data_IF_033598199228
#
_entry.id   IF_033598199228
#
_cell.length_a   1.000
_cell.length_b   1.000
_cell.length_c   1.000
_cell.angle_alpha   90.00
_cell.angle_beta   90.00
_cell.angle_gamma   90.00
#
_symmetry.space_group_name_H-M   'P 1'
#
loop_
_entity.id
_entity.type
_entity.pdbx_description
1 polymer ?
#
# COMPACT_ATOMS: atom_id res chain seq x y z
N UNK A 1 -38.15 6.30 -23.79
CA UNK A 1 -38.83 6.71 -22.79
C UNK A 1 -38.18 7.17 -21.34
N UNK A 2 -38.51 8.90 -21.66
CA UNK A 2 -37.86 9.36 -20.29
C UNK A 2 -38.38 8.29 -19.41
N UNK A 3 -37.23 8.64 -18.53
CA UNK A 3 -37.49 8.42 -17.22
C UNK A 3 -37.93 8.97 -16.05
N UNK A 4 -38.98 8.66 -15.22
CA UNK A 4 -40.03 9.69 -14.36
C UNK A 4 -39.33 9.75 -13.17
N UNK A 5 -39.00 11.25 -12.87
CA UNK A 5 -38.19 11.84 -12.07
C UNK A 5 -38.63 11.25 -10.80
N UNK A 6 -40.13 11.16 -10.28
CA UNK A 6 -40.89 11.06 -8.98
C UNK A 6 -40.92 9.42 -8.71
N UNK A 7 -40.14 8.60 -8.86
CA UNK A 7 -40.28 7.21 -8.38
C UNK A 7 -39.80 6.86 -6.68
N UNK A 8 -40.51 6.27 -6.13
CA UNK A 8 -40.67 6.22 -4.69
C UNK A 8 -39.90 4.29 -4.92
N UNK A 9 -38.85 3.80 -4.35
CA UNK A 9 -38.18 2.65 -4.32
C UNK A 9 -38.64 2.41 -3.27
N UNK A 10 -38.44 0.90 -2.47
CA UNK A 10 -37.90 0.02 -1.58
C UNK A 10 -36.70 -1.26 -1.72
N UNK A 11 -36.07 -1.31 -1.12
CA UNK A 11 -35.19 -1.85 -1.01
C UNK A 11 -35.59 -3.92 -0.48
N UNK A 12 -35.07 -4.53 -1.51
CA UNK A 12 -35.43 -5.36 -1.46
C UNK A 12 -34.21 -6.50 -1.30
N UNK A 13 -33.99 -7.34 0.10
CA UNK A 13 -33.04 -8.10 0.65
C UNK A 13 -32.93 -9.54 0.31
N UNK A 14 -32.07 -10.28 -0.61
CA UNK A 14 -31.84 -11.86 -0.93
C UNK A 14 -30.52 -11.86 -0.07
N UNK A 15 -31.31 -13.16 1.09
CA UNK A 15 -30.19 -13.46 1.56
C UNK A 15 -29.83 -14.79 1.32
N UNK A 16 -28.41 -15.02 1.45
CA UNK A 16 -27.83 -16.41 0.41
C UNK A 16 -27.37 -17.23 1.66
N UNK A 17 -26.85 -16.50 2.94
CA UNK A 17 -26.54 -17.08 3.55
C UNK A 17 -26.30 -18.85 4.05
N UNK A 18 -27.91 -19.43 3.81
CA UNK A 18 -28.44 -20.71 3.99
C UNK A 18 -28.23 -21.53 2.56
N UNK A 19 -28.27 -20.54 1.45
CA UNK A 19 -28.13 -21.56 0.09
C UNK A 19 -26.74 -22.12 0.27
N UNK A 20 -27.35 -23.13 -0.12
CA UNK A 20 -26.05 -24.40 -0.68
C UNK A 20 -25.67 -24.69 -1.83
N UNK A 21 -26.37 -24.05 -3.48
CA UNK A 21 -26.26 -23.93 -4.51
C UNK A 21 -26.35 -22.76 -5.26
N UNK A 22 -25.18 -22.07 -5.75
CA UNK A 22 -25.30 -21.04 -6.75
C UNK A 22 -26.33 -20.53 -7.59
N UNK A 23 -27.08 -21.46 -7.87
CA UNK A 23 -28.57 -21.66 -8.47
C UNK A 23 -30.13 -21.10 -8.07
N UNK A 24 -29.69 -21.34 -6.59
CA UNK A 24 -30.60 -21.30 -6.29
C UNK A 24 -30.96 -19.73 -5.79
N UNK A 25 -31.97 -19.18 -5.66
CA UNK A 25 -32.29 -17.91 -5.04
C UNK A 25 -32.48 -18.05 -3.37
N UNK A 26 -31.56 -17.27 -2.63
CA UNK A 26 -32.16 -16.66 -1.40
C UNK A 26 -33.36 -16.18 -0.62
N UNK A 27 -33.57 -16.32 0.78
CA UNK A 27 -34.50 -15.35 0.87
C UNK A 27 -35.03 -14.05 0.60
N UNK A 28 -35.79 -13.87 -0.19
CA UNK A 28 -36.36 -12.21 -0.78
C UNK A 28 -37.17 -11.80 1.15
N UNK A 29 -36.46 -10.32 1.09
CA UNK A 29 -37.05 -9.52 2.40
C UNK A 29 -37.04 -8.39 2.30
N UNK A 30 -37.94 -7.36 2.58
CA UNK A 30 -38.05 -6.00 2.35
C UNK A 30 -36.93 -5.34 3.69
N UNK A 31 -36.77 -4.31 3.20
CA UNK A 31 -35.68 -3.59 4.43
C UNK A 31 -36.68 -2.38 5.02
N UNK A 32 -37.18 -2.69 5.97
CA UNK A 32 -38.02 -1.49 7.07
C UNK A 32 -36.66 -0.40 7.57
N UNK A 33 -35.56 -0.83 8.08
CA UNK A 33 -34.31 0.17 8.40
C UNK A 33 -33.43 -0.54 8.91
N UNK A 34 -32.75 0.31 9.87
CA UNK A 34 -31.29 -0.20 10.54
C UNK A 34 -31.20 0.47 11.93
N UNK A 35 -31.20 -0.47 12.76
CA UNK A 35 -31.71 0.39 14.26
C UNK A 35 -30.57 0.75 14.89
N UNK A 36 -30.56 1.42 16.13
CA UNK A 36 -29.17 1.86 16.70
C UNK A 36 -28.46 1.02 17.20
N UNK A 37 -28.09 -0.19 16.79
CA UNK A 37 -27.06 -1.44 17.11
C UNK A 37 -26.46 -1.52 15.85
N UNK A 38 -26.90 -1.05 15.10
CA UNK A 38 -26.45 -1.03 13.19
C UNK A 38 -27.48 -2.30 12.68
N UNK A 39 -28.15 -2.76 13.33
CA UNK A 39 -28.81 -4.31 12.78
C UNK A 39 -29.77 -3.89 11.75
N UNK A 40 -29.32 -4.80 10.54
CA UNK A 40 -30.72 -4.62 9.39
C UNK A 40 -31.97 -4.93 9.54
N UNK A 41 -32.87 -4.34 9.81
CA UNK A 41 -34.09 -4.76 10.10
C UNK A 41 -34.82 -5.33 8.84
N UNK A 42 -35.56 -6.21 9.01
CA UNK A 42 -36.15 -6.59 7.60
C UNK A 42 -37.96 -7.06 7.70
N UNK A 43 -38.95 -7.16 6.71
CA UNK A 43 -39.90 -7.52 6.73
C UNK A 43 -40.42 -8.17 5.62
N UNK A 44 -41.65 -8.79 5.81
CA UNK A 44 -42.58 -9.50 4.28
C UNK A 44 -43.09 -8.42 3.63
N UNK A 45 -42.68 -9.07 2.12
CA UNK A 45 -43.09 -8.21 1.34
C UNK A 45 -44.83 -8.39 1.23
N UNK A 46 -45.89 -7.91 2.04
CA UNK A 46 -46.96 -8.08 1.94
C UNK A 46 -47.68 -6.32 2.23
N UNK A 47 -48.67 -6.13 1.68
CA UNK A 47 -49.06 -4.51 1.54
C UNK A 47 -49.40 -4.37 3.32
N UNK A 48 -49.68 -5.53 3.95
CA UNK A 48 -49.86 -4.64 5.73
C UNK A 48 -48.54 -4.24 6.02
N UNK A 49 -47.95 -4.66 5.61
CA UNK A 49 -46.23 -3.77 6.10
C UNK A 49 -45.44 -2.96 5.31
N UNK A 50 -46.58 -2.28 4.12
CA UNK A 50 -46.18 -1.30 3.29
C UNK A 50 -45.92 0.09 4.17
N UNK A 51 -46.04 0.01 5.32
CA UNK A 51 -46.37 1.47 6.68
C UNK A 51 -44.31 1.35 6.77
N UNK A 52 -44.22 -0.16 6.76
CA UNK A 52 -42.87 -0.50 7.64
C UNK A 52 -41.73 -0.35 6.34
N UNK A 53 -42.34 -0.40 5.06
CA UNK A 53 -40.99 -0.61 4.21
C UNK A 53 -40.25 1.05 4.07
N UNK A 54 -38.60 1.01 4.16
CA UNK A 54 -37.99 2.03 3.69
C UNK A 54 -37.62 2.31 2.40
N UNK A 55 -38.88 3.49 1.92
CA UNK A 55 -38.78 3.97 1.21
C UNK A 55 -37.83 5.00 0.45
N UNK A 56 -36.90 5.47 -0.49
CA UNK A 56 -36.05 5.94 -1.51
C UNK A 56 -36.65 5.98 -1.88
N UNK A 57 -35.66 7.87 -2.78
CA UNK A 57 -35.53 8.47 -4.11
C UNK A 57 -33.84 8.11 -4.37
N UNK A 58 -33.72 7.78 -5.46
CA UNK A 58 -32.71 7.53 -6.26
C UNK A 58 -31.62 8.76 -6.10
N UNK A 59 -32.41 10.06 -5.88
CA UNK A 59 -31.78 11.32 -5.17
C UNK A 59 -31.79 12.11 -3.63
N UNK A 60 -31.97 11.19 -3.08
CA UNK A 60 -32.62 11.73 -1.78
C UNK A 60 -31.52 11.23 -0.51
N UNK A 61 -30.56 10.85 -0.91
CA UNK A 61 -28.85 10.38 -0.31
C UNK A 61 -29.00 9.19 0.86
N UNK A 62 -30.73 8.87 0.76
CA UNK A 62 -31.16 7.76 2.03
C UNK A 62 -30.15 6.18 1.85
N UNK A 63 -30.33 6.02 0.24
CA UNK A 63 -29.97 4.87 -0.62
C UNK A 63 -28.03 4.98 -0.11
N UNK A 64 -27.45 6.24 -0.34
CA UNK A 64 -26.47 6.15 0.04
C UNK A 64 -25.47 5.69 1.39
N UNK A 65 -26.76 6.70 2.57
CA UNK A 65 -26.59 6.40 4.10
C UNK A 65 -26.94 4.84 4.46
N UNK A 66 -27.95 4.40 4.07
CA UNK A 66 -28.30 2.72 4.07
C UNK A 66 -27.13 2.03 3.68
N UNK A 67 -25.97 1.93 2.39
CA UNK A 67 -25.30 1.75 2.07
C UNK A 67 -24.29 1.32 2.69
N UNK A 68 -23.87 2.96 3.18
CA UNK A 68 -22.42 3.12 4.15
C UNK A 68 -22.79 2.32 5.70
N UNK A 69 -23.61 2.04 6.28
CA UNK A 69 -24.00 1.61 7.14
C UNK A 69 -23.86 -0.21 6.98
N UNK A 70 -25.10 -0.39 6.31
CA UNK A 70 -25.12 -1.88 5.60
C UNK A 70 -24.01 -2.19 5.28
N UNK A 71 -22.60 -1.45 4.52
CA UNK A 71 -21.59 -2.62 4.05
C UNK A 71 -20.33 -2.19 5.63
N UNK A 72 -20.31 -1.27 6.07
CA UNK A 72 -19.67 -0.99 7.57
C UNK A 72 -19.70 -2.73 8.80
N UNK A 73 -21.51 -3.35 8.24
CA UNK A 73 -21.97 -3.83 8.87
C UNK A 73 -21.59 -5.49 8.65
N UNK A 74 -21.68 -5.80 6.84
CA UNK A 74 -21.29 -7.14 6.35
C UNK A 74 -20.06 -6.51 5.55
N UNK A 75 -18.82 -7.08 6.54
CA UNK A 75 -17.63 -6.93 5.99
C UNK A 75 -17.62 -8.05 4.30
N UNK A 76 -18.24 -8.93 3.93
CA UNK A 76 -18.28 -9.34 2.58
C UNK A 76 -19.70 -9.61 2.69
N UNK A 77 -19.76 -8.82 1.54
CA UNK A 77 -21.67 -8.71 1.02
C UNK A 77 -22.18 -9.62 -0.04
N UNK A 78 -21.18 -10.55 -0.48
CA UNK A 78 -21.58 -11.30 -1.15
C UNK A 78 -22.55 -12.38 -1.44
N UNK A 79 -22.89 -12.87 -0.09
CA UNK A 79 -23.95 -13.76 0.40
C UNK A 79 -25.39 -12.94 -0.01
N UNK A 80 -25.42 -11.63 -0.24
CA UNK A 80 -26.30 -10.77 0.18
C UNK A 80 -26.38 -10.16 -1.60
N UNK A 81 -27.79 -9.95 -1.94
CA UNK A 81 -28.51 -9.52 -3.25
C UNK A 81 -29.23 -8.42 -3.03
N UNK A 82 -29.55 -7.23 -3.39
CA UNK A 82 -29.77 -5.95 -2.99
C UNK A 82 -30.52 -5.15 -4.15
N UNK A 83 -31.78 -5.28 -4.49
CA UNK A 83 -32.82 -4.37 -5.38
C UNK A 83 -33.79 -4.00 -5.45
N UNK A 84 -33.83 -3.09 -6.21
CA UNK A 84 -35.14 -1.90 -5.81
C UNK A 84 -35.96 -2.13 -6.69
N UNK A 85 -37.25 -2.03 -5.98
CA UNK A 85 -38.31 -2.46 -6.55
C UNK A 85 -38.94 -1.15 -6.53
N UNK A 86 -40.00 -0.55 -7.38
CA UNK A 86 -41.30 0.46 -7.47
C UNK A 86 -42.02 0.13 -5.89
N UNK A 87 -42.15 1.29 -5.02
CA UNK A 87 -42.63 1.40 -3.93
C UNK A 87 -44.06 1.07 -4.04
N UNK A 88 -45.44 1.39 -5.47
CA UNK A 88 -46.54 1.08 -5.52
C UNK A 88 -46.70 0.03 -6.23
N UNK A 89 -45.78 -0.75 -6.03
CA UNK A 89 -46.31 -2.43 -6.73
C UNK A 89 -45.00 -3.37 -6.08
N UNK A 90 -44.94 -3.05 -4.72
CA UNK A 90 -43.88 -4.23 -4.29
C UNK A 90 -44.16 -5.81 -4.37
N UNK A 91 -45.38 -6.28 -3.88
CA UNK A 91 -45.88 -7.58 -4.13
C UNK A 91 -45.18 -8.38 -5.39
N UNK A 92 -45.89 -7.73 -5.90
CA UNK A 92 -45.78 -7.83 -7.36
C UNK A 92 -44.49 -8.13 -7.99
N UNK A 93 -43.46 -6.75 -8.02
CA UNK A 93 -42.17 -7.04 -8.16
C UNK A 93 -41.06 -7.29 -7.23
N UNK A 94 -41.69 -7.99 -6.23
CA UNK A 94 -40.62 -8.98 -5.35
C UNK A 94 -40.72 -10.93 -6.04
N UNK A 95 -42.20 -10.89 -6.45
CA UNK A 95 -42.43 -11.84 -7.04
C UNK A 95 -42.14 -12.10 -8.49
N UNK A 96 -41.68 -10.87 -9.22
CA UNK A 96 -41.30 -10.84 -10.75
C UNK A 96 -39.96 -11.18 -10.27
N UNK A 97 -39.18 -10.58 -9.14
CA UNK A 97 -37.59 -10.70 -8.72
C UNK A 97 -37.34 -12.23 -8.26
N UNK A 98 -38.17 -13.11 -7.79
CA UNK A 98 -38.23 -14.39 -7.71
C UNK A 98 -37.84 -15.38 -8.53
N UNK A 99 -38.83 -15.24 -9.80
CA UNK A 99 -38.94 -15.78 -11.02
C UNK A 99 -37.72 -15.27 -11.79
N UNK A 100 -36.70 -14.39 -11.72
CA UNK A 100 -35.61 -13.79 -12.41
C UNK A 100 -34.54 -14.38 -11.73
N UNK A 101 -34.60 -14.33 -10.49
CA UNK A 101 -33.62 -15.06 -10.11
C UNK A 101 -33.60 -17.00 -9.44
N UNK A 102 -34.44 -17.27 -9.87
CA UNK A 102 -34.64 -18.91 -10.79
C UNK A 102 -34.15 -19.00 -11.91
N UNK A 103 -34.02 -18.00 -12.43
CA UNK A 103 -33.31 -18.35 -13.92
C UNK A 103 -32.23 -17.59 -14.28
N UNK A 104 -31.24 -17.10 -12.80
CA UNK A 104 -30.90 -15.93 -13.16
C UNK A 104 -29.04 -16.22 -13.97
N UNK A 105 -29.39 -17.51 -14.42
CA UNK A 105 -28.10 -17.91 -15.58
C UNK A 105 -28.10 -17.59 -16.87
N UNK A 106 -29.62 -17.39 -17.17
CA UNK A 106 -29.61 -17.09 -18.28
C UNK A 106 -29.52 -15.27 -18.78
N UNK A 107 -29.00 -15.39 -19.98
CA UNK A 107 -28.40 -13.71 -20.46
C UNK A 107 -29.59 -12.76 -19.75
N UNK A 108 -30.78 -12.81 -20.84
CA UNK A 108 -32.21 -11.61 -19.86
C UNK A 108 -32.03 -12.00 -18.72
N UNK A 109 -31.98 -12.50 -17.63
CA UNK A 109 -32.35 -12.63 -16.48
C UNK A 109 -30.73 -12.34 -15.96
N UNK A 110 -29.71 -12.08 -16.12
CA UNK A 110 -28.48 -11.67 -16.21
C UNK A 110 -28.55 -9.30 -16.16
N UNK A 111 -29.40 -9.65 -17.95
CA UNK A 111 -29.58 -7.96 -17.37
C UNK A 111 -30.50 -7.00 -16.78
N UNK A 112 -31.52 -8.22 -16.59
CA UNK A 112 -33.23 -7.61 -15.72
C UNK A 112 -32.44 -7.57 -14.13
N UNK A 113 -31.47 -8.20 -14.06
CA UNK A 113 -31.16 -8.35 -12.28
C UNK A 113 -29.89 -7.12 -12.45
N UNK A 114 -28.97 -6.57 -13.35
CA UNK A 114 -28.66 -5.90 -13.65
C UNK A 114 -29.24 -4.37 -13.21
N UNK A 115 -30.12 -4.11 -14.14
CA UNK A 115 -30.76 -2.86 -13.93
C UNK A 115 -31.59 -2.46 -12.85
N UNK A 116 -31.95 -3.65 -12.02
CA UNK A 116 -32.74 -3.19 -10.94
C UNK A 116 -31.62 -3.20 -9.58
N UNK A 117 -30.45 -4.55 -9.91
CA UNK A 117 -29.56 -4.17 -8.57
C UNK A 117 -28.67 -3.03 -8.27
N UNK A 118 -28.92 -3.05 -6.84
CA UNK A 118 -28.01 -2.21 -6.13
C UNK A 118 -26.29 -2.97 -6.46
N UNK A 119 -25.54 -2.02 -6.92
CA UNK A 119 -23.99 -2.84 -7.01
C UNK A 119 -23.34 -2.29 -5.55
N UNK A 120 -22.98 -3.16 -4.56
CA UNK A 120 -21.95 -2.51 -3.59
C UNK A 120 -21.03 -2.22 -3.74
N UNK A 121 -20.56 -2.18 -5.25
CA UNK A 121 -18.88 -1.91 -5.50
C UNK A 121 -19.19 -0.46 -5.41
N UNK A 122 -20.52 0.83 -6.01
CA UNK A 122 -20.98 2.25 -6.28
C UNK A 122 -20.77 2.54 -4.72
N UNK A 123 -20.59 2.09 -3.65
CA UNK A 123 -21.21 2.44 -2.38
C UNK A 123 -19.85 1.84 -1.21
N UNK A 124 -19.57 0.79 -1.72
CA UNK A 124 -17.95 1.15 -1.15
C UNK A 124 -16.92 2.31 -0.92
N UNK A 125 -16.80 2.70 0.12
CA UNK A 125 -15.64 3.70 0.26
C UNK A 125 -14.82 3.22 -0.77
N UNK A 126 -14.43 4.13 -2.20
CA UNK A 126 -13.51 3.56 -3.20
C UNK A 126 -12.58 3.63 -2.30
N UNK A 127 -12.01 2.66 -1.98
CA UNK A 127 -10.37 2.68 -2.24
C UNK A 127 -10.20 2.98 -3.82
N UNK A 128 -9.73 4.17 -3.98
CA UNK A 128 -9.95 5.22 -5.23
C UNK A 128 -8.54 3.85 -5.63
N UNK A 129 -9.03 2.93 -6.52
CA UNK A 129 -8.40 3.06 -7.75
C UNK A 129 -8.51 3.96 -8.59
N UNK A 130 -7.36 4.86 -7.66
CA UNK A 130 -6.76 6.34 -8.30
C UNK A 130 -6.20 6.16 -9.16
N UNK A 131 -7.56 6.14 -10.33
CA UNK A 131 -6.83 5.82 -11.70
C UNK A 131 -5.64 6.74 -12.27
N UNK A 132 -4.72 6.17 -12.82
CA UNK A 132 -3.39 6.67 -12.35
C UNK A 132 -3.16 7.65 -13.39
N UNK A 133 -2.47 9.32 -12.55
CA UNK A 133 -2.68 9.96 -12.96
C UNK A 133 -2.20 10.22 -14.83
N UNK A 134 -3.02 11.22 -15.46
CA UNK A 134 -3.18 11.12 -16.47
C UNK A 134 -1.74 11.97 -16.67
N UNK A 135 -1.34 11.77 -17.64
CA UNK A 135 0.67 12.29 -17.78
C UNK A 135 0.74 13.38 -18.31
N UNK A 136 -0.76 13.75 -19.11
CA UNK A 136 -0.66 15.25 -19.91
C UNK A 136 -0.86 16.30 -18.94
N UNK A 137 -1.15 15.74 -17.62
CA UNK A 137 -1.26 16.68 -16.62
C UNK A 137 -0.04 17.01 -15.79
N UNK A 138 1.16 16.64 -16.53
CA UNK A 138 2.04 16.49 -15.41
C UNK A 138 2.92 17.81 -16.34
N UNK A 139 3.21 18.80 -15.19
CA UNK A 139 4.96 19.72 -15.93
C UNK A 139 5.74 19.61 -15.60
N UNK A 140 6.27 18.62 -16.68
CA UNK A 140 7.78 18.17 -17.32
C UNK A 140 8.40 19.15 -16.85
N UNK A 141 7.92 20.82 -17.29
CA UNK A 141 9.16 22.30 -17.23
C UNK A 141 9.44 22.16 -15.73
N UNK A 142 8.88 21.42 -15.08
CA UNK A 142 9.16 21.79 -13.45
C UNK A 142 9.89 20.60 -13.10
N UNK A 143 10.16 19.56 -13.80
CA UNK A 143 10.84 18.21 -13.70
C UNK A 143 12.00 18.38 -14.16
N UNK A 144 12.40 18.82 -15.54
CA UNK A 144 13.14 19.30 -15.87
C UNK A 144 14.15 20.62 -15.64
N UNK A 145 13.69 21.60 -14.60
CA UNK A 145 14.46 22.76 -14.73
C UNK A 145 15.00 21.96 -12.71
N UNK A 146 14.57 20.18 -12.18
CA UNK A 146 15.08 19.80 -11.16
C UNK A 146 16.31 18.60 -11.79
N UNK A 147 16.77 18.77 -12.95
CA UNK A 147 17.74 17.75 -13.79
C UNK A 147 17.25 16.92 -13.98
N UNK A 148 15.38 16.26 -13.95
CA UNK A 148 14.74 15.23 -14.26
C UNK A 148 14.10 14.88 -15.40
N UNK A 149 14.59 14.58 -16.83
CA UNK A 149 13.94 14.33 -17.69
C UNK A 149 12.54 13.04 -17.54
N UNK A 150 11.97 12.67 -18.13
CA UNK A 150 10.72 12.11 -18.26
C UNK A 150 10.98 10.47 -18.91
N UNK A 151 12.13 10.20 -19.90
CA UNK A 151 12.97 9.37 -20.13
C UNK A 151 13.77 8.73 -18.52
N UNK A 152 14.56 9.49 -18.22
CA UNK A 152 15.20 9.16 -16.60
C UNK A 152 13.90 8.44 -15.78
N UNK A 153 12.77 9.39 -15.83
CA UNK A 153 11.95 8.72 -14.46
C UNK A 153 11.46 7.19 -15.09
N UNK A 154 11.14 7.46 -16.51
CA UNK A 154 10.68 5.96 -17.24
C UNK A 154 11.58 4.51 -16.77
N UNK A 155 12.85 4.74 -17.49
CA UNK A 155 13.74 4.26 -17.44
C UNK A 155 13.71 3.59 -15.85
N UNK A 156 14.30 4.35 -14.86
CA UNK A 156 14.15 3.91 -13.07
C UNK A 156 13.00 2.99 -13.18
N UNK A 157 11.55 3.32 -13.75
CA UNK A 157 9.98 2.90 -12.85
C UNK A 157 9.68 3.92 -11.86
N UNK A 158 10.34 5.04 -11.45
CA UNK A 158 9.67 5.87 -10.90
C UNK A 158 8.75 6.90 -11.53
N UNK A 159 9.02 6.90 -12.69
CA UNK A 159 7.32 7.57 -13.47
C UNK A 159 6.12 6.54 -13.14
N UNK A 160 5.92 5.86 -13.20
CA UNK A 160 4.73 4.61 -13.02
C UNK A 160 4.27 4.86 -11.18
N UNK A 161 5.75 5.01 -10.41
CA UNK A 161 5.12 4.92 -8.88
C UNK A 161 4.29 6.61 -8.67
N UNK A 162 5.56 7.55 -9.28
CA UNK A 162 4.61 8.99 -9.08
C UNK A 162 2.74 8.92 -9.74
N UNK A 163 3.07 8.34 -11.04
CA UNK A 163 1.40 8.39 -11.40
C UNK A 163 0.68 7.25 -10.63
N UNK A 164 0.84 6.32 -10.26
CA UNK A 164 0.28 5.93 -9.23
C UNK A 164 -0.07 6.36 -8.13
N UNK A 165 0.54 7.84 -7.92
CA UNK A 165 0.41 8.52 -6.64
C UNK A 165 0.80 8.21 -5.42
N UNK A 166 2.21 7.05 -5.64
CA UNK A 166 3.56 6.50 -4.81
C UNK A 166 4.51 7.56 -4.53
N UNK A 167 5.12 7.67 -3.65
CA UNK A 167 6.39 8.46 -4.00
C UNK A 167 7.72 7.25 -4.58
N UNK A 168 8.64 8.09 -5.27
CA UNK A 168 9.31 7.80 -5.62
C UNK A 168 10.78 7.65 -4.92
N UNK A 169 11.32 6.17 -5.04
CA UNK A 169 12.76 6.57 -4.40
C UNK A 169 13.42 7.73 -4.44
N UNK A 170 14.94 7.28 -3.99
CA UNK A 170 15.39 8.56 -3.85
C UNK A 170 16.05 9.41 -4.89
N UNK A 171 16.36 10.21 -4.99
CA UNK A 171 16.66 10.53 -6.74
C UNK A 171 17.48 11.86 -6.17
N UNK A 172 18.56 12.12 -7.37
CA UNK A 172 19.38 13.10 -7.18
C UNK A 172 18.48 14.55 -8.16
N UNK A 173 18.49 15.00 -7.80
CA UNK A 173 17.46 16.27 -7.60
C UNK A 173 18.53 17.66 -8.11
N UNK A 174 18.44 18.32 -8.95
CA UNK A 174 19.35 19.47 -8.97
C UNK A 174 18.42 20.66 -9.05
N UNK A 175 18.43 21.59 -7.60
CA UNK A 175 17.53 22.90 -7.08
C UNK A 175 18.22 24.32 -7.42
N UNK A 176 18.02 25.06 -8.46
CA UNK A 176 18.76 26.15 -8.58
C UNK A 176 18.57 27.34 -7.80
N UNK A 177 19.18 27.88 -7.07
CA UNK A 177 19.02 29.01 -6.10
C UNK A 177 20.19 30.02 -6.79
N UNK A 178 19.86 30.69 -6.94
CA UNK A 178 20.28 32.39 -7.63
C UNK A 178 21.17 31.62 -8.66
N UNK A 179 22.65 31.88 -9.19
CA UNK A 179 23.51 31.40 -9.68
C UNK A 179 24.08 30.08 -9.44
N UNK A 180 23.69 29.36 -8.43
CA UNK A 180 24.20 28.81 -8.39
C UNK A 180 23.53 26.79 -7.99
N UNK A 181 23.89 26.01 -8.27
CA UNK A 181 22.99 24.90 -8.53
C UNK A 181 23.69 23.87 -6.86
N UNK A 182 22.36 23.84 -5.97
CA UNK A 182 22.75 22.37 -5.16
C UNK A 182 21.88 21.17 -5.55
N UNK A 183 23.08 20.06 -5.15
CA UNK A 183 23.15 18.83 -5.76
C UNK A 183 22.11 18.50 -4.41
N UNK A 184 20.95 17.49 -4.57
CA UNK A 184 20.72 16.93 -3.34
C UNK A 184 19.62 15.61 -3.98
N UNK A 185 19.38 14.87 -3.16
CA UNK A 185 19.08 13.39 -3.12
C UNK A 185 17.16 14.17 -2.67
N UNK A 186 16.08 13.20 -3.09
CA UNK A 186 14.60 13.35 -2.59
C UNK A 186 13.90 12.49 -3.54
N UNK A 187 12.68 12.21 -2.17
CA UNK A 187 11.81 11.60 -3.02
C UNK A 187 10.74 12.17 -3.49
N UNK A 188 10.03 11.93 -4.38
CA UNK A 188 8.99 12.78 -5.23
C UNK A 188 8.23 12.09 -5.30
N UNK A 189 6.49 13.13 -5.08
CA UNK A 189 5.39 12.44 -5.55
C UNK A 189 4.57 13.66 -6.14
N UNK A 190 3.60 12.94 -6.64
CA UNK A 190 2.57 13.85 -7.69
C UNK A 190 1.12 13.69 -6.54
N UNK A 191 0.83 15.25 -6.58
CA UNK A 191 -0.41 15.37 -5.28
C UNK A 191 -1.32 16.38 -6.37
N UNK A 192 -2.85 16.68 -5.72
CA UNK A 192 -3.82 17.07 -6.24
C UNK A 192 -3.61 18.35 -5.14
N UNK A 193 -4.00 19.18 -5.88
CA UNK A 193 -4.26 20.49 -5.14
C UNK A 193 -5.82 20.26 -4.74
N UNK A 194 -6.59 21.95 -4.20
CA UNK A 194 -8.48 21.61 -4.08
C UNK A 194 -8.78 21.90 -5.25
N UNK A 195 -8.20 22.36 -6.29
CA UNK A 195 -8.48 22.95 -7.45
C UNK A 195 -8.80 21.46 -8.17
N UNK A 196 -8.21 20.38 -7.61
CA UNK A 196 -8.02 19.05 -8.50
C UNK A 196 -6.52 19.14 -9.74
N UNK A 197 -5.82 20.02 -9.62
CA UNK A 197 -4.59 20.03 -10.23
C UNK A 197 -3.72 19.80 -10.02
N UNK A 198 -2.81 18.58 -10.75
CA UNK A 198 -1.75 17.32 -10.45
C UNK A 198 -0.06 18.53 -10.14
N UNK A 199 0.26 18.73 -8.68
CA UNK A 199 1.47 19.48 -8.49
C UNK A 199 2.42 18.42 -8.36
N UNK A 200 3.95 18.70 -8.28
CA UNK A 200 4.91 17.75 -7.69
C UNK A 200 5.04 18.34 -6.21
N UNK A 201 5.37 17.16 -5.38
CA UNK A 201 5.75 17.09 -3.85
C UNK A 201 7.19 16.76 -4.33
N UNK A 202 8.19 17.54 -3.21
CA UNK A 202 9.72 16.97 -3.50
C UNK A 202 9.85 17.32 -1.78
N UNK A 203 10.61 16.00 -1.65
CA UNK A 203 10.65 15.22 -0.21
C UNK A 203 12.09 15.24 0.08
N UNK A 204 13.19 16.51 0.24
CA UNK A 204 14.24 16.08 0.89
C UNK A 204 14.96 15.04 1.62
N UNK A 205 15.82 14.55 1.00
CA UNK A 205 16.57 13.51 2.08
C UNK A 205 17.07 14.67 3.39
N UNK A 206 16.31 14.16 4.79
CA UNK A 206 17.01 14.61 6.00
C UNK A 206 18.14 13.91 6.80
N UNK A 207 19.11 14.48 7.22
CA UNK A 207 20.31 13.73 8.15
C UNK A 207 19.51 12.91 9.32
N UNK A 208 18.20 13.59 9.89
CA UNK A 208 17.91 13.62 11.18
C UNK A 208 16.13 14.02 11.40
N UNK A 209 14.87 12.97 11.77
CA UNK A 209 13.40 13.55 11.47
C UNK A 209 13.66 14.88 12.52
N UNK A 210 13.16 16.04 11.91
CA UNK A 210 13.08 17.29 13.25
C UNK A 210 12.03 17.19 13.69
N UNK A 211 11.91 16.62 14.82
CA UNK A 211 11.26 16.23 16.34
C UNK A 211 11.31 17.32 16.97
N UNK A 212 12.25 18.32 17.54
CA UNK A 212 12.16 19.23 17.84
C UNK A 212 11.00 20.57 17.74
N UNK A 213 10.94 20.82 16.70
CA UNK A 213 9.67 21.78 16.23
C UNK A 213 8.18 21.16 16.39
N UNK A 214 7.46 22.09 16.07
CA UNK A 214 6.05 21.85 16.16
C UNK A 214 5.44 21.22 15.48
N UNK A 215 4.91 19.76 15.24
CA UNK A 215 4.68 19.42 13.46
C UNK A 215 3.18 19.86 13.30
N UNK A 216 2.47 20.03 12.51
CA UNK A 216 1.31 20.84 12.10
C UNK A 216 0.55 21.25 13.61
N UNK A 217 1.23 21.95 14.17
CA UNK A 217 1.08 22.47 15.66
C UNK A 217 1.19 21.26 17.00
N UNK A 218 1.12 20.11 16.66
CA UNK A 218 1.62 19.66 17.72
C UNK A 218 2.78 19.44 17.97
N UNK A 219 3.15 19.38 19.25
CA UNK A 219 4.65 19.30 19.73
C UNK A 219 4.51 17.72 20.81
N UNK A 220 5.85 17.36 20.09
CA UNK A 220 6.48 15.79 20.51
C UNK A 220 6.92 16.20 21.98
N UNK A 221 6.29 15.36 22.89
CA UNK A 221 7.31 15.05 24.50
C UNK A 221 8.23 14.32 24.63
N UNK A 222 9.26 14.22 25.43
CA UNK A 222 10.47 13.35 25.15
C UNK A 222 10.28 11.93 24.67
N UNK A 223 9.31 11.06 25.01
CA UNK A 223 9.09 9.52 25.18
C UNK A 223 8.23 9.41 23.92
N UNK A 224 7.59 10.48 23.15
CA UNK A 224 7.38 9.86 21.68
C UNK A 224 8.12 10.47 20.27
N UNK A 225 9.40 11.18 21.37
CA UNK A 225 10.47 11.59 20.20
C UNK A 225 11.14 10.02 20.34
N UNK A 226 11.49 9.46 21.42
CA UNK A 226 12.33 8.37 21.24
C UNK A 226 11.46 7.10 20.63
N UNK A 227 9.98 6.82 20.84
CA UNK A 227 9.52 6.25 20.61
C UNK A 227 9.10 6.28 18.91
N UNK A 228 9.26 7.21 18.23
CA UNK A 228 9.45 7.58 16.69
C UNK A 228 10.65 6.96 16.53
N UNK A 229 11.97 7.64 17.06
CA UNK A 229 13.30 7.38 16.73
C UNK A 229 13.81 5.26 16.95
N UNK A 230 12.36 5.01 17.42
CA UNK A 230 13.17 3.56 17.86
C UNK A 230 12.52 2.95 16.95
N UNK A 231 10.79 3.23 16.71
CA UNK A 231 9.90 2.09 16.08
C UNK A 231 9.69 2.50 14.50
N UNK A 232 9.66 3.82 14.33
CA UNK A 232 9.68 4.48 13.16
C UNK A 232 8.17 5.24 13.23
N UNK A 233 6.80 4.91 14.38
CA UNK A 233 5.86 5.23 14.42
C UNK A 233 5.33 5.81 15.93
N UNK A 234 4.36 6.59 15.62
CA UNK A 234 4.11 7.21 17.25
C UNK A 234 3.43 6.66 17.69
N UNK A 235 2.65 5.59 17.59
CA UNK A 235 2.11 4.31 18.69
C UNK A 235 0.89 4.75 18.92
N UNK A 236 0.65 5.80 18.71
CA UNK A 236 -0.94 6.45 18.90
C UNK A 236 -1.45 7.01 17.54
N UNK A 237 -2.60 7.42 18.12
CA UNK A 237 -3.43 8.75 17.33
C UNK A 237 -3.18 10.16 17.80
N UNK A 238 -3.16 11.44 16.86
CA UNK A 238 -2.61 12.20 17.90
C UNK A 238 -4.20 13.68 16.46
N UNK A 239 -4.46 14.71 17.30
CA UNK A 239 -4.99 15.51 16.89
C UNK A 239 -3.63 16.31 16.56
N UNK A 240 -3.67 16.84 15.21
CA UNK A 240 -2.94 17.45 14.02
C UNK A 240 -3.56 18.78 13.42
N UNK A 241 -3.17 20.14 13.59
CA UNK A 241 -3.59 21.29 12.53
C UNK A 241 -2.81 21.76 11.68
N UNK A 242 -3.10 21.85 10.56
CA UNK A 242 -2.56 22.12 9.48
C UNK A 242 -2.48 23.81 8.97
N UNK A 243 -1.62 23.95 8.41
CA UNK A 243 -1.52 25.91 9.03
C UNK A 243 -3.09 26.60 8.24
N UNK A 244 -3.21 25.42 6.74
CA UNK A 244 -4.03 26.23 5.71
C UNK A 244 -5.56 25.01 5.83
N UNK A 245 -5.70 24.13 7.11
CA UNK A 245 -7.38 23.10 6.93
C UNK A 245 -7.37 23.00 8.66
N UNK A 246 -8.34 22.37 8.48
CA UNK A 246 -9.13 21.90 10.24
C UNK A 246 -8.24 20.65 10.67
N UNK A 247 -8.43 20.78 11.77
CA UNK A 247 -7.77 19.92 12.57
C UNK A 247 -8.31 18.51 12.62
N UNK A 248 -7.68 17.55 12.50
CA UNK A 248 -7.91 16.04 12.30
C UNK A 248 -7.11 14.80 13.26
N UNK A 249 -7.27 13.91 13.48
CA UNK A 249 -7.24 13.09 14.37
C UNK A 249 -6.20 12.10 12.81
N UNK A 250 -4.74 11.87 13.74
CA UNK A 250 -3.54 11.38 12.33
C UNK A 250 -3.17 10.28 13.04
N UNK A 251 -2.65 9.27 12.81
CA UNK A 251 -1.14 8.25 12.55
C UNK A 251 -0.33 8.93 12.09
N UNK A 252 0.82 9.02 12.88
CA UNK A 252 2.17 9.55 12.56
C UNK A 252 3.50 8.40 12.54
N UNK A 253 4.16 8.51 11.27
CA UNK A 253 5.07 8.14 11.34
C UNK A 253 6.48 8.80 10.65
N UNK A 254 7.65 8.03 10.79
CA UNK A 254 8.77 8.57 10.07
C UNK A 254 9.03 8.13 8.45
N UNK A 255 9.37 8.33 7.29
CA UNK A 255 9.94 8.29 6.00
C UNK A 255 11.37 7.90 6.47
N UNK A 256 11.63 6.31 6.31
CA UNK A 256 12.43 5.56 6.45
C UNK A 256 13.89 5.95 5.48
N UNK A 257 13.22 6.90 4.30
CA UNK A 257 13.95 7.59 3.61
C UNK A 257 14.47 8.68 3.30
N UNK A 258 13.91 9.30 3.85
CA UNK A 258 13.95 10.81 4.09
C UNK A 258 14.11 11.84 5.32
N UNK A 259 13.63 10.84 6.49
CA UNK A 259 13.68 11.36 7.80
C UNK A 259 12.77 11.97 7.76
N UNK A 260 11.66 12.50 6.56
CA UNK A 260 10.23 13.20 6.99
C UNK A 260 9.28 12.46 8.09
N UNK A 261 8.58 13.60 8.98
CA UNK A 261 7.45 13.06 9.35
C UNK A 261 6.61 13.53 8.55
N UNK A 262 5.56 12.39 8.92
CA UNK A 262 3.98 12.11 8.23
C UNK A 262 3.13 12.09 8.82
N UNK A 263 2.28 12.91 8.81
CA UNK A 263 0.81 12.57 9.29
C UNK A 263 -0.34 11.73 8.27
N UNK A 264 -1.05 10.95 8.46
CA UNK A 264 -2.15 10.26 7.83
C UNK A 264 -3.22 10.14 8.69
N UNK A 265 -4.12 11.00 8.02
CA UNK A 265 -5.92 11.42 8.57
C UNK A 265 -6.39 9.78 9.12
N UNK A 266 -6.45 9.60 10.57
CA UNK A 266 -7.08 8.69 10.60
C UNK A 266 -8.26 7.91 10.42
N UNK A 267 -9.51 8.98 9.80
CA UNK A 267 -10.73 8.13 9.18
C UNK A 267 -10.09 8.07 7.65
N UNK A 268 -9.21 8.23 7.14
CA UNK A 268 -8.70 7.68 5.99
C UNK A 268 -8.03 5.84 5.74
N UNK A 269 -7.75 5.77 6.62
CA UNK A 269 -7.42 4.29 7.08
C UNK A 269 -8.25 3.13 7.37
N UNK A 270 -8.54 2.24 6.57
CA UNK A 270 -9.07 1.20 6.67
C UNK A 270 -8.60 0.09 7.09
N UNK A 271 -9.22 -0.58 8.50
CA UNK A 271 -8.44 -1.22 8.94
C UNK A 271 -9.33 -2.74 9.17
N UNK A 272 -9.33 -3.54 8.98
CA UNK A 272 -10.02 -5.20 8.57
C UNK A 272 -9.77 -5.62 10.09
N UNK A 273 -10.74 -6.20 10.67
CA UNK A 273 -10.92 -7.41 11.65
C UNK A 273 -10.32 -8.69 11.39
N UNK A 274 -10.04 -9.07 10.00
CA UNK A 274 -9.67 -10.05 9.35
C UNK A 274 -8.14 -9.61 8.41
N UNK A 275 -7.39 -10.14 8.78
CA UNK A 275 -5.94 -10.00 8.25
C UNK A 275 -5.16 -11.35 8.18
N UNK A 276 -4.70 -11.66 6.35
CA UNK A 276 -4.23 -12.87 6.69
C UNK A 276 -5.09 -13.79 6.67
N UNK A 277 -6.41 -14.18 7.11
CA UNK A 277 -6.55 -14.99 7.61
C UNK A 277 -7.16 -15.46 9.15
N UNK A 278 -6.24 -14.47 10.09
CA UNK A 278 -6.60 -14.12 11.71
C UNK A 278 -7.75 -12.85 11.71
N UNK A 279 -8.75 -13.37 12.50
CA UNK A 279 -9.57 -12.65 12.91
C UNK A 279 -8.91 -12.04 14.25
N UNK A 280 -9.19 -10.73 14.09
CA UNK A 280 -8.52 -9.87 15.34
C UNK A 280 -9.40 -10.17 17.12
N UNK A 281 -9.06 -10.16 17.86
CA UNK A 281 -10.22 -9.63 18.95
C UNK A 281 -10.55 -8.25 19.26
N UNK A 282 -11.21 -8.32 20.23
CA UNK A 282 -11.78 -6.76 19.98
C UNK A 282 -10.66 -5.71 20.59
N UNK A 283 -9.85 -6.22 21.45
CA UNK A 283 -8.88 -5.11 21.90
C UNK A 283 -7.61 -5.39 21.24
N UNK A 284 -7.27 -6.02 20.31
CA UNK A 284 -6.20 -6.27 19.30
C UNK A 284 -6.88 -5.01 17.99
N UNK A 285 -8.24 -5.19 17.91
CA UNK A 285 -8.71 -4.22 16.48
C UNK A 285 -8.39 -3.18 17.38
N UNK A 286 -9.70 -2.50 18.79
CA UNK A 286 -9.31 -1.44 19.67
C UNK A 286 -8.06 -0.84 19.49
N UNK A 287 -7.08 -1.32 19.83
CA UNK A 287 -5.66 -0.58 19.95
C UNK A 287 -4.81 -0.53 18.76
N UNK A 288 -4.96 -1.43 17.62
CA UNK A 288 -4.44 -1.05 16.06
C UNK A 288 -5.18 0.36 15.37
N UNK A 289 -6.02 0.14 15.34
CA UNK A 289 -7.03 1.69 15.62
C UNK A 289 -7.08 2.67 16.17
N UNK A 290 -6.25 2.89 17.27
CA UNK A 290 -5.64 3.47 18.27
C UNK A 290 -4.19 3.96 17.89
N UNK A 291 -3.67 3.01 16.83
CA UNK A 291 -2.44 2.93 16.11
C UNK A 291 -1.44 2.28 16.97
N UNK A 292 -1.88 1.64 18.12
CA UNK A 292 -0.37 0.53 18.88
C UNK A 292 -0.57 -0.22 18.08
N UNK A 293 0.91 -0.66 18.24
CA UNK A 293 1.52 -2.00 17.71
C UNK A 293 0.90 -3.53 18.85
N UNK A 294 0.28 -4.58 17.61
CA UNK A 294 -0.26 -5.27 17.96
C UNK A 294 0.23 -6.60 17.35
N UNK A 295 0.48 -7.27 18.57
CA UNK A 295 0.97 -9.01 18.10
C UNK A 295 -0.40 -9.52 17.34
N UNK A 296 0.09 -10.33 16.29
CA UNK A 296 -0.77 -11.41 15.95
C UNK A 296 0.27 -12.45 14.87
N UNK A 297 -0.76 -13.60 15.42
CA UNK A 297 -0.03 -14.89 15.51
C UNK A 297 -1.20 -15.95 14.33
N UNK A 298 -0.08 -17.00 13.86
CA UNK A 298 -0.67 -17.88 12.83
C UNK A 298 -1.42 -17.24 11.45
N UNK A 299 -0.90 -16.07 10.91
CA UNK A 299 -1.37 -15.25 9.65
C UNK A 299 -0.80 -16.42 8.49
N UNK A 300 -1.37 -16.28 7.53
CA UNK A 300 -1.17 -17.42 6.39
C UNK A 300 -0.57 -16.64 5.47
N UNK A 301 0.67 -16.68 4.53
CA UNK A 301 1.16 -16.27 3.50
C UNK A 301 1.10 -16.87 2.37
N UNK A 302 0.64 -16.08 1.26
CA UNK A 302 0.54 -16.01 -0.06
C UNK A 302 0.80 -17.77 -0.55
N UNK A 303 2.14 -18.32 0.03
CA UNK A 303 2.66 -19.31 -0.07
C UNK A 303 1.96 -20.44 0.84
N UNK A 304 1.06 -20.27 1.51
CA UNK A 304 0.63 -21.11 2.61
C UNK A 304 1.46 -21.13 3.71
N UNK A 305 1.93 -20.66 4.02
CA UNK A 305 3.09 -20.95 5.52
C UNK A 305 2.46 -19.79 6.28
N UNK A 306 2.58 -20.13 7.58
CA UNK A 306 2.18 -19.61 8.55
C UNK A 306 3.34 -18.25 8.99
N UNK A 307 2.78 -17.63 9.60
CA UNK A 307 3.79 -16.57 10.37
C UNK A 307 3.19 -15.62 11.76
N UNK A 308 3.69 -15.48 12.06
CA UNK A 308 3.93 -14.19 13.36
C UNK A 308 4.40 -12.93 13.35
N UNK A 309 3.57 -11.51 13.46
CA UNK A 309 4.20 -10.56 12.88
C UNK A 309 3.43 -9.45 13.56
N UNK A 310 4.19 -8.42 14.22
CA UNK A 310 3.54 -7.35 15.25
C UNK A 310 2.81 -6.27 13.74
N UNK A 311 1.51 -5.97 14.23
CA UNK A 311 0.75 -5.27 13.44
C UNK A 311 0.58 -3.78 13.87
N UNK A 312 0.78 -2.56 12.97
CA UNK A 312 1.21 -1.28 13.10
C UNK A 312 0.46 -0.42 11.97
N UNK A 313 -0.37 0.83 12.36
CA UNK A 313 -0.59 1.77 11.03
C UNK A 313 0.99 2.39 11.04
N UNK A 314 0.83 2.49 9.82
CA UNK A 314 2.36 3.39 9.28
C UNK A 314 1.69 4.17 8.04
N UNK A 315 1.61 5.84 8.63
CA UNK A 315 1.48 6.70 7.71
C UNK A 315 2.30 6.54 6.25
N UNK A 316 3.48 6.64 6.35
CA UNK A 316 4.11 6.59 5.33
C UNK A 316 3.63 5.05 4.45
N UNK A 317 3.54 4.11 4.44
CA UNK A 317 2.69 2.73 3.82
C UNK A 317 1.04 3.02 3.47
N UNK A 318 0.84 4.34 4.13
CA UNK A 318 -0.77 4.35 4.15
C UNK A 318 -1.49 3.43 4.66
N UNK A 319 -1.08 2.20 5.35
CA UNK A 319 -2.02 1.14 5.92
C UNK A 319 -1.02 0.50 6.70
N UNK A 320 -1.63 -0.76 7.32
CA UNK A 320 -0.63 -1.54 8.14
C UNK A 320 0.50 -2.44 7.76
N UNK A 321 1.54 -1.77 8.65
CA UNK A 321 2.70 -2.78 8.00
C UNK A 321 2.81 -4.02 8.95
N UNK A 322 3.64 -4.36 8.97
CA UNK A 322 3.96 -6.33 9.46
C UNK A 322 5.53 -5.54 9.64
N UNK A 323 5.80 -5.95 10.82
CA UNK A 323 6.76 -6.00 11.77
C UNK A 323 7.37 -7.23 12.26
N UNK A 324 8.10 -7.93 11.56
CA UNK A 324 8.57 -8.91 11.92
C UNK A 324 9.88 -8.91 13.16
N UNK A 325 9.95 -9.69 14.53
CA UNK A 325 10.43 -10.15 15.08
C UNK A 325 12.09 -9.79 14.69
N UNK A 326 12.75 -8.90 14.63
CA UNK A 326 14.00 -8.70 14.37
C UNK A 326 14.49 -7.95 15.39
N UNK A 327 15.28 -8.41 15.90
CA UNK A 327 16.11 -7.88 17.61
C UNK A 327 16.30 -5.92 16.51
N UNK A 328 16.23 -5.51 15.15
CA UNK A 328 16.53 -4.52 14.65
C UNK A 328 15.28 -3.63 15.06
N UNK A 329 16.02 -2.12 15.64
CA UNK A 329 15.77 -0.94 15.20
C UNK A 329 15.34 -0.45 14.11
N UNK A 330 14.29 0.87 14.13
CA UNK A 330 14.14 1.67 13.09
C UNK A 330 15.49 1.98 12.58
N UNK A 331 16.55 2.36 12.93
CA UNK A 331 17.73 3.18 12.62
C UNK A 331 18.30 1.75 11.71
N UNK A 332 18.51 0.47 12.48
CA UNK A 332 19.06 -0.53 11.32
C UNK A 332 18.38 -0.72 10.45
N UNK A 333 17.04 -0.99 10.39
CA UNK A 333 15.71 -1.29 9.14
C UNK A 333 16.33 -0.16 8.09
N UNK A 334 16.50 1.23 8.90
CA UNK A 334 17.02 2.21 7.79
C UNK A 334 18.00 2.50 7.32
N UNK A 335 19.17 1.81 8.14
CA UNK A 335 20.19 1.60 7.02
C UNK A 335 20.42 0.89 5.74
N UNK A 336 19.31 0.18 6.11
CA UNK A 336 19.16 -1.17 4.91
C UNK A 336 18.28 -0.29 3.71
N UNK A 337 17.42 0.35 3.96
CA UNK A 337 16.85 1.03 3.30
C UNK A 337 17.56 2.21 2.61
N UNK A 338 18.83 2.64 3.09
CA UNK A 338 19.85 3.81 2.29
C UNK A 338 20.84 3.13 1.73
N UNK A 339 20.71 1.74 1.89
CA UNK A 339 21.73 1.46 0.66
C UNK A 339 20.36 1.18 -0.32
N UNK A 340 20.42 2.30 -1.36
CA UNK A 340 19.75 1.48 -2.08
C UNK A 340 20.80 1.11 -3.19
N UNK A 341 20.51 -0.08 -3.96
CA UNK A 341 21.86 -0.76 -4.34
C UNK A 341 21.81 -2.18 -3.89
N UNK A 342 23.08 -2.85 -4.59
CA UNK A 342 23.18 -4.33 -4.15
C UNK A 342 24.71 -4.03 -2.98
N UNK A 343 23.63 -5.09 -1.66
CA UNK A 343 24.26 -4.61 -0.46
C UNK A 343 25.83 -4.66 -0.25
N UNK A 344 26.40 -3.98 0.13
CA UNK A 344 28.24 -3.85 0.94
C UNK A 344 28.58 -5.84 0.91
N UNK A 345 27.57 -6.62 1.69
CA UNK A 345 27.71 -7.66 2.19
C UNK A 345 26.53 -8.44 1.98
N UNK A 346 27.01 -9.74 1.25
CA UNK A 346 25.88 -10.64 0.70
C UNK A 346 26.21 -12.13 1.20
N UNK A 347 25.56 -12.25 2.08
CA UNK A 347 25.65 -13.90 2.88
C UNK A 347 27.45 -14.23 3.10
N UNK A 348 27.65 -12.70 4.11
CA UNK A 348 28.97 -13.08 4.23
C UNK A 348 29.97 -12.92 3.41
N UNK A 349 29.72 -12.73 2.44
CA UNK A 349 30.62 -12.20 1.37
C UNK A 349 31.03 -10.50 1.06
N UNK A 350 31.96 -10.06 1.27
CA UNK A 350 32.08 -8.13 0.52
C UNK A 350 32.25 -8.56 -0.26
N UNK A 351 30.83 -7.46 -1.27
CA UNK A 351 31.25 -7.17 -2.44
C UNK A 351 31.67 -6.19 -3.12
N UNK A 352 32.72 -6.02 -4.14
CA UNK A 352 34.04 -4.87 -4.74
C UNK A 352 32.61 -3.72 -5.04
N UNK A 353 32.93 -2.59 -5.61
CA UNK A 353 32.28 -1.73 -5.35
C UNK A 353 31.95 -1.66 -6.75
N UNK A 354 32.63 -2.51 -7.66
CA UNK A 354 32.42 -3.11 -9.11
C UNK A 354 31.42 -3.94 -9.40
N UNK A 355 31.24 -4.77 -8.18
CA UNK A 355 30.59 -6.17 -7.93
C UNK A 355 28.90 -5.48 -7.75
N UNK A 356 28.51 -4.23 -7.09
CA UNK A 356 27.49 -3.57 -6.76
C UNK A 356 27.27 -2.71 -7.64
N UNK A 357 28.30 -2.39 -8.79
CA UNK A 357 27.26 -1.48 -10.06
C UNK A 357 26.95 -2.04 -10.90
N UNK A 358 27.96 -3.74 -10.78
CA UNK A 358 27.20 -4.71 -11.72
C UNK A 358 25.71 -4.84 -11.34
N UNK A 359 25.40 -5.53 -10.11
CA UNK A 359 24.05 -5.84 -9.70
C UNK A 359 22.96 -4.34 -9.78
N UNK A 360 23.54 -3.58 -9.61
CA UNK A 360 22.40 -2.55 -9.59
C UNK A 360 21.74 -2.07 -10.71
N UNK A 361 22.94 -2.32 -11.85
CA UNK A 361 23.04 -2.40 -13.20
C UNK A 361 21.63 -2.93 -13.77
N UNK A 362 21.36 -4.39 -12.85
CA UNK A 362 20.57 -5.55 -12.92
C UNK A 362 21.36 -6.07 -13.84
N UNK A 363 22.71 -6.70 -13.52
CA UNK A 363 23.59 -7.84 -14.22
C UNK A 363 23.33 -8.48 -13.18
N UNK A 364 23.45 -10.16 -13.71
CA UNK A 364 23.94 -11.36 -13.10
C UNK A 364 25.25 -11.55 -12.73
N UNK A 365 25.57 -11.86 -11.84
CA UNK A 365 27.05 -11.94 -11.43
C UNK A 365 26.98 -12.90 -10.75
N UNK A 366 28.06 -13.74 -11.18
CA UNK A 366 28.34 -15.07 -10.36
C UNK A 366 29.30 -15.02 -9.21
N UNK A 367 28.51 -15.28 -7.51
CA UNK A 367 29.34 -14.90 -6.57
C UNK A 367 29.94 -16.16 -6.01
N UNK A 368 31.01 -16.50 -5.05
CA UNK A 368 31.50 -17.74 -4.22
C UNK A 368 31.65 -17.29 -2.92
N UNK A 369 31.78 -18.22 -2.36
CA UNK A 369 32.32 -18.32 -1.10
C UNK A 369 31.26 -17.41 -0.39
N UNK A 370 30.11 -17.67 -0.44
CA UNK A 370 29.05 -16.86 0.22
C UNK A 370 28.44 -18.34 1.36
N UNK A 371 27.76 -17.41 2.53
CA UNK A 371 27.84 -18.37 3.82
C UNK A 371 26.05 -18.78 3.95
N UNK A 372 25.74 -19.79 4.03
CA UNK A 372 24.02 -19.89 4.18
C UNK A 372 23.83 -19.92 6.02
N UNK A 373 22.53 -19.78 6.06
CA UNK A 373 22.21 -19.48 7.67
C UNK A 373 23.09 -20.96 8.47
N UNK A 374 23.09 -21.75 7.79
CA UNK A 374 23.84 -23.03 8.50
C UNK A 374 25.18 -22.91 8.80
N UNK A 375 25.77 -21.81 7.94
CA UNK A 375 27.47 -21.74 8.10
C UNK A 375 27.78 -22.63 6.92
N UNK A 376 27.12 -22.87 6.20
CA UNK A 376 27.93 -23.69 4.90
C UNK A 376 28.17 -22.73 3.71
N UNK A 377 29.34 -23.56 3.15
CA UNK A 377 29.73 -22.21 2.21
C UNK A 377 29.27 -22.96 0.49
N UNK A 378 28.81 -21.35 0.10
CA UNK A 378 28.22 -22.07 -1.19
C UNK A 378 28.15 -20.36 -2.53
N UNK A 379 27.97 -21.39 -4.08
CA UNK A 379 28.09 -20.48 -4.48
C UNK A 379 27.11 -20.23 -5.60
N UNK A 380 26.58 -19.33 -6.01
CA UNK A 380 25.16 -18.71 -7.08
C UNK A 380 25.50 -17.46 -8.24
N UNK A 381 24.45 -17.79 -8.89
CA UNK A 381 24.68 -16.62 -9.97
C UNK A 381 23.64 -15.20 -9.00
N UNK A 382 23.84 -14.11 -8.65
CA UNK A 382 23.28 -13.08 -7.98
C UNK A 382 22.57 -12.29 -9.11
N UNK A 383 21.07 -12.16 -8.93
CA UNK A 383 20.72 -10.68 -9.67
C UNK A 383 19.66 -9.77 -8.63
N UNK A 384 20.12 -8.60 -9.14
CA UNK A 384 19.18 -7.96 -8.03
C UNK A 384 17.56 -7.80 -8.81
N UNK A 385 16.54 -8.03 -7.73
CA UNK A 385 15.31 -8.27 -8.05
C UNK A 385 14.64 -6.48 -7.92
N UNK A 386 14.49 -5.74 -8.99
CA UNK A 386 14.46 -4.45 -8.87
C UNK A 386 12.94 -3.85 -8.34
N UNK A 387 11.33 -4.87 -8.46
CA UNK A 387 10.31 -4.53 -7.30
C UNK A 387 10.63 -5.14 -6.52
N UNK A 388 11.41 -5.86 -5.53
CA UNK A 388 11.63 -6.13 -4.56
C UNK A 388 12.86 -5.77 -3.67
N UNK A 389 13.55 -4.97 -4.49
CA UNK A 389 14.87 -4.55 -3.92
C UNK A 389 15.90 -5.40 -3.13
N UNK A 390 15.59 -6.73 -3.49
CA UNK A 390 16.38 -7.87 -2.77
C UNK A 390 16.82 -8.58 -3.90
N UNK A 391 18.05 -9.23 -3.53
CA UNK A 391 19.01 -10.52 -4.24
C UNK A 391 18.55 -11.41 -4.56
N UNK A 392 18.56 -12.12 -5.75
CA UNK A 392 18.02 -13.30 -5.95
C UNK A 392 19.29 -14.16 -6.31
N UNK A 393 19.26 -15.62 -6.06
CA UNK A 393 20.08 -16.42 -6.25
C UNK A 393 19.52 -17.57 -6.65
N UNK A 394 20.13 -18.06 -7.83
CA UNK A 394 19.95 -19.19 -9.68
C UNK A 394 21.11 -19.89 -9.13
N UNK A 395 20.69 -21.27 -9.30
CA UNK A 395 21.48 -22.28 -9.93
C UNK A 395 22.18 -22.58 -10.99
N UNK A 396 21.46 -21.60 -11.71
CA UNK A 396 21.99 -21.23 -13.37
C UNK A 396 21.98 -19.70 -13.91
N UNK A 397 22.62 -19.27 -15.09
CA UNK A 397 22.82 -17.78 -15.07
C UNK A 397 21.11 -17.72 -16.36
N UNK A 398 20.16 -16.76 -15.13
CA UNK A 398 19.17 -16.20 -15.61
C UNK A 398 19.00 -15.72 -16.82
N UNK A 399 20.23 -15.05 -16.94
CA UNK A 399 20.33 -14.22 -17.96
C UNK A 399 20.55 -15.05 -20.12
N UNK A 400 20.71 -16.25 -19.46
CA UNK A 400 21.05 -17.08 -20.72
C UNK A 400 19.65 -18.12 -21.18
N UNK A 401 19.33 -17.35 -22.39
CA UNK A 401 18.53 -17.93 -23.07
C UNK A 401 18.94 -19.70 -23.35
N UNK A 402 18.21 -20.91 -23.06
CA UNK A 402 18.59 -21.98 -23.06
C UNK A 402 18.58 -22.48 -24.42
N UNK A 403 19.54 -21.66 -25.45
CA UNK A 403 19.93 -22.16 -26.89
C UNK A 403 21.24 -22.53 -26.52
N UNK A 404 21.72 -23.67 -27.49
CA UNK A 404 23.23 -24.26 -26.74
C UNK A 404 24.20 -23.48 -27.47
N UNK A 405 25.64 -23.73 -26.64
CA UNK A 405 26.77 -23.26 -27.60
C UNK A 405 27.23 -22.57 -27.64
N UNK A 406 27.86 -21.68 -26.98
CA UNK A 406 28.85 -20.74 -26.78
C UNK A 406 29.04 -19.65 -25.37
N UNK A 407 30.18 -19.72 -25.04
CA UNK A 407 30.09 -19.34 -23.46
C UNK A 407 30.97 -17.79 -23.91
N UNK A 408 29.81 -16.98 -23.97
CA UNK A 408 30.58 -15.30 -23.23
C UNK A 408 30.16 -15.12 -21.76
N UNK A 409 31.53 -15.90 -21.28
CA UNK A 409 31.98 -15.69 -19.47
C UNK A 409 32.65 -14.15 -19.66
N UNK A 410 31.94 -13.26 -18.77
CA UNK A 410 33.48 -12.21 -18.15
C UNK A 410 33.17 -13.25 -16.64
N UNK A 411 34.46 -14.21 -16.25
CA UNK A 411 34.72 -14.53 -14.83
C UNK A 411 35.67 -13.66 -14.40
N UNK A 412 35.99 -12.46 -13.45
CA UNK A 412 36.67 -12.22 -12.47
C UNK A 412 37.39 -13.19 -11.73
N UNK A 413 38.55 -13.67 -12.13
CA UNK A 413 39.13 -14.75 -11.29
C UNK A 413 40.05 -13.50 -10.44
N UNK A 414 40.23 -13.94 -9.42
CA UNK A 414 41.63 -13.10 -8.51
C UNK A 414 43.16 -13.80 -9.35
N UNK A 415 43.80 -13.15 -9.69
CA UNK A 415 45.21 -13.11 -9.72
C UNK A 415 45.89 -11.94 -8.76
N UNK A 416 46.29 -12.91 -7.52
CA UNK A 416 47.69 -11.84 -6.88
C UNK A 416 47.86 -12.61 -5.32
N UNK A 417 48.09 -13.71 -5.42
CA UNK A 417 49.08 -13.98 -4.16
C UNK A 417 50.39 -14.51 -4.72
N UNK A 418 51.30 -14.01 -4.79
CA UNK A 418 52.74 -14.94 -4.47
C UNK A 418 53.82 -13.53 -3.75
N UNK A 419 54.11 -14.46 -2.63
CA UNK A 419 55.02 -13.61 -1.19
C UNK A 419 56.04 -13.28 -2.10
N UNK A 420 56.89 -12.35 -1.57
CA UNK A 420 58.07 -11.61 -1.32
C UNK A 420 58.55 -11.50 0.20
N UNK A 421 58.88 -11.87 0.79
CA UNK A 421 59.01 -11.21 2.29
C UNK A 421 60.40 -10.50 2.29
N UNK A 422 60.74 -9.36 3.19
CA UNK A 422 62.49 -8.90 3.44
C UNK A 422 62.17 -7.47 3.02
N UNK A 423 62.69 -6.78 4.17
CA UNK A 423 62.49 -4.95 4.68
C UNK A 423 61.52 -4.36 4.04
N UNK A 424 61.49 -3.35 5.54
CA UNK A 424 61.90 -2.72 6.15
C UNK A 424 60.98 -2.13 7.10
N UNK A 425 61.19 -2.45 8.56
CA UNK A 425 60.75 -2.14 9.83
C UNK A 425 61.38 -0.43 9.40
N UNK A 426 61.13 0.63 9.90
CA UNK A 426 61.21 1.79 10.50
C UNK A 426 62.70 3.13 10.42
N UNK A 427 62.35 4.09 9.78
CA UNK A 427 62.83 5.31 9.93
C UNK A 427 62.45 6.52 9.49
N UNK A 428 62.31 7.48 9.98
CA UNK A 428 62.14 9.04 9.85
C UNK A 428 63.07 9.00 9.18
N UNK A 429 63.54 10.40 7.89
CA UNK A 429 63.96 11.69 7.80
C UNK A 429 63.51 12.28 7.02
N UNK A 430 63.95 13.83 7.03
CA UNK A 430 63.63 14.89 6.70
C UNK A 430 63.73 15.37 5.36
N UNK A 431 62.84 17.06 5.38
CA UNK A 431 63.41 17.73 4.31
C UNK A 431 64.65 17.77 3.88
N UNK A 432 64.82 18.15 2.33
CA UNK A 432 66.18 19.11 2.03
C UNK A 432 65.37 20.27 0.94
N UNK A 433 65.53 21.56 1.27
CA UNK A 433 66.06 22.43 0.12
C UNK A 433 66.75 22.39 -0.76
N UNK A 434 66.01 22.97 -2.24
CA UNK A 434 66.32 23.87 -2.58
C UNK A 434 66.03 24.32 -3.96
#
# INVERSE_FOLDING_TARGET
MESNSNDNYVLVLEDRTEVKNEKEAGKLSIVSGIDDKGNLKTTEAIAVNQAAFLKFNNKDGLLKNFMTNFLKQFNNPTHFGLYKVLADNVEQGVDNLRTILQSREKSESKQQLAEIGISFEDYLPHQKNATAIDESKIDWKQLDNLGLTRERLEQSGELEKMLNWQKSNLLTIAVPIGDTTIYTEARLAFRTDDNGNVGLAIHPLRKEPQLDFPYMGYKFSPEEKEQLLTTGNLGKTIEVTPKNGEPFSAYVSIDPQTNEIIALRADRVNIPKEIKGVTLSDAQYKDLVEGKAVKVEGMTAKSGKTFNATLQVNAERKGIEFIFDSNRGFKERQQQTQQQGAPHKLCGLELSEKQREALDSGRTLYLKNMVDKQGQPFNAYVRMDKEQNRPRFYKWNPDKKQETGKEKVVAVAEEHKTQVAVNNHGKTNEATKN
#
